data_IF_658549754776
#
_entry.id   IF_658549754776
#
_cell.length_a   1.000
_cell.length_b   1.000
_cell.length_c   1.000
_cell.angle_alpha   90.00
_cell.angle_beta   90.00
_cell.angle_gamma   90.00
#
_symmetry.space_group_name_H-M   'P 1'
#
loop_
_entity.id
_entity.type
_entity.pdbx_description
1 polymer ?
#
# COMPACT_ATOMS: atom_id res chain seq x y z
N UNK A 1 -30.34 10.55 82.78
CA UNK A 1 -29.85 11.46 82.15
C UNK A 1 -28.74 10.66 81.31
N UNK A 2 -28.86 9.79 80.01
CA UNK A 2 -29.09 9.64 78.34
C UNK A 2 -27.79 10.91 77.84
N UNK A 3 -27.43 10.35 77.78
CA UNK A 3 -26.15 11.01 76.88
C UNK A 3 -25.98 10.74 75.35
N UNK A 4 -26.69 10.95 74.89
CA UNK A 4 -26.27 10.46 73.02
C UNK A 4 -25.15 11.59 72.68
N UNK A 5 -24.11 10.73 71.41
CA UNK A 5 -23.87 11.70 70.53
C UNK A 5 -22.83 11.20 69.89
N UNK A 6 -21.85 10.71 68.86
CA UNK A 6 -22.64 10.66 67.24
C UNK A 6 -21.76 10.75 66.63
N UNK A 7 -21.67 9.39 65.89
CA UNK A 7 -21.00 9.00 64.94
C UNK A 7 -20.09 9.76 63.60
N UNK A 8 -19.48 10.29 63.71
CA UNK A 8 -18.55 11.59 62.52
C UNK A 8 -18.00 10.14 61.51
N UNK A 9 -18.96 10.18 60.43
CA UNK A 9 -18.19 9.29 59.09
C UNK A 9 -17.47 10.38 58.18
N UNK A 10 -15.95 10.41 58.70
CA UNK A 10 -15.34 11.22 57.70
C UNK A 10 -15.20 10.61 56.32
N UNK A 11 -15.97 11.09 54.89
CA UNK A 11 -16.18 10.81 53.91
C UNK A 11 -14.86 11.41 53.35
N UNK A 12 -13.69 10.48 53.33
CA UNK A 12 -12.53 11.27 52.45
C UNK A 12 -12.73 11.18 50.82
N UNK A 13 -13.49 12.00 50.12
CA UNK A 13 -13.47 12.11 48.79
C UNK A 13 -12.06 12.69 48.22
N UNK A 14 -11.70 11.65 47.98
CA UNK A 14 -9.83 11.56 47.38
C UNK A 14 -10.48 12.14 45.58
N UNK A 15 -10.50 13.24 45.23
CA UNK A 15 -10.83 13.69 43.99
C UNK A 15 -9.08 13.72 43.62
N UNK A 16 -9.14 12.68 42.87
CA UNK A 16 -7.44 12.56 41.84
C UNK A 16 -7.93 13.15 40.38
N UNK A 17 -7.81 14.16 40.72
CA UNK A 17 -7.94 14.91 39.40
C UNK A 17 -6.36 14.41 39.15
N UNK A 18 -6.72 13.52 37.91
CA UNK A 18 -5.11 12.81 36.56
C UNK A 18 -5.02 14.19 36.43
N UNK A 19 -4.13 14.94 36.72
CA UNK A 19 -3.13 15.51 35.45
C UNK A 19 -2.63 15.03 34.49
N UNK A 20 -3.32 14.66 33.15
CA UNK A 20 -3.05 14.43 31.99
C UNK A 20 -1.93 14.73 31.76
N UNK A 21 -0.74 14.67 32.13
CA UNK A 21 0.59 15.37 31.70
C UNK A 21 0.61 14.82 30.35
N UNK A 22 0.53 16.16 29.31
CA UNK A 22 0.47 15.94 28.01
C UNK A 22 1.70 14.61 27.19
N UNK A 23 1.02 13.82 27.18
CA UNK A 23 1.86 12.91 26.41
C UNK A 23 3.19 13.65 25.46
N UNK A 24 4.13 13.56 25.68
CA UNK A 24 4.74 14.25 24.17
C UNK A 24 4.76 13.56 23.66
N UNK A 25 3.94 13.94 22.41
CA UNK A 25 3.82 13.50 21.37
C UNK A 25 4.41 13.88 20.03
N UNK A 26 5.59 13.50 19.69
CA UNK A 26 6.18 14.42 18.29
C UNK A 26 5.70 14.89 17.07
N UNK A 27 4.10 14.16 17.21
CA UNK A 27 3.54 14.82 16.05
C UNK A 27 2.72 15.92 16.67
N UNK A 28 2.60 16.67 17.50
CA UNK A 28 2.19 17.66 18.44
C UNK A 28 0.85 18.05 17.62
N UNK A 29 0.15 16.56 18.33
CA UNK A 29 -1.45 16.44 18.17
C UNK A 29 -2.61 16.14 18.91
N UNK A 30 -3.73 16.59 19.60
CA UNK A 30 -4.24 15.72 20.43
C UNK A 30 -4.92 14.33 20.26
N UNK A 31 -4.77 14.34 18.86
CA UNK A 31 -5.29 13.07 18.31
C UNK A 31 -4.17 11.76 18.92
N UNK A 32 -4.85 10.79 19.01
CA UNK A 32 -4.30 9.26 19.58
C UNK A 32 -3.02 8.84 18.32
N UNK A 33 -2.19 8.83 19.22
CA UNK A 33 -0.99 8.38 18.12
C UNK A 33 -0.24 7.21 17.96
N UNK A 34 -0.15 6.39 17.41
CA UNK A 34 1.03 5.32 17.54
C UNK A 34 2.21 5.30 16.98
N UNK A 35 3.25 4.89 17.66
CA UNK A 35 4.24 4.94 17.37
C UNK A 35 5.05 3.54 16.74
N UNK A 36 5.60 4.17 15.44
CA UNK A 36 6.15 2.38 14.61
C UNK A 36 7.24 1.88 15.71
N UNK A 37 6.78 0.67 15.20
CA UNK A 37 8.41 -0.32 16.25
C UNK A 37 7.33 -0.67 17.24
N UNK A 38 6.49 -0.18 18.28
CA UNK A 38 5.68 0.17 18.70
C UNK A 38 4.40 -1.08 19.14
N UNK A 39 3.70 -1.28 20.34
CA UNK A 39 2.38 -1.98 20.49
C UNK A 39 1.48 -1.24 19.81
N UNK A 40 0.53 -0.81 18.69
CA UNK A 40 0.01 -0.07 18.06
C UNK A 40 -1.43 0.20 19.26
N UNK A 41 -1.45 1.64 19.17
CA UNK A 41 -2.58 2.20 19.82
C UNK A 41 -4.14 1.71 19.55
N UNK A 42 -5.05 1.44 19.64
CA UNK A 42 -6.24 0.81 19.39
C UNK A 42 -6.93 2.54 18.60
N UNK A 43 -7.09 2.33 17.55
CA UNK A 43 -8.00 3.74 16.90
C UNK A 43 -7.29 4.93 16.57
N UNK A 44 -5.63 4.87 16.88
CA UNK A 44 -4.85 5.86 16.96
C UNK A 44 -5.21 6.33 15.25
N UNK A 45 -5.36 7.82 14.88
CA UNK A 45 -5.35 8.58 13.90
C UNK A 45 -4.27 8.78 13.18
N UNK A 46 -3.03 8.81 13.67
CA UNK A 46 -1.80 9.55 13.46
C UNK A 46 -0.83 7.51 13.72
N UNK A 47 0.30 8.35 13.17
CA UNK A 47 1.39 7.16 13.25
C UNK A 47 2.96 7.76 12.95
N UNK A 48 3.67 8.06 14.08
CA UNK A 48 4.78 8.09 14.15
C UNK A 48 5.75 7.62 13.93
N UNK A 49 6.11 8.08 12.84
CA UNK A 49 7.39 7.00 12.43
C UNK A 49 9.05 7.85 13.14
N UNK A 50 9.85 7.36 13.77
CA UNK A 50 10.49 7.86 14.03
C UNK A 50 11.94 8.12 13.49
N UNK A 51 12.20 6.67 12.68
CA UNK A 51 12.87 6.51 11.80
C UNK A 51 12.93 7.26 10.32
N UNK A 52 12.13 8.30 10.68
CA UNK A 52 12.03 9.70 9.28
C UNK A 52 11.60 10.51 9.81
N UNK A 53 11.48 10.81 11.26
CA UNK A 53 10.99 11.95 11.91
C UNK A 53 9.30 12.39 11.08
N UNK A 54 8.44 11.41 10.85
CA UNK A 54 7.25 11.98 9.99
C UNK A 54 6.09 11.52 11.29
N UNK A 55 5.01 11.81 10.65
CA UNK A 55 3.95 12.08 11.30
C UNK A 55 2.98 11.27 10.15
N UNK A 56 2.51 10.01 10.16
CA UNK A 56 1.62 9.90 9.20
C UNK A 56 -0.05 9.57 9.62
N UNK A 57 -0.81 9.73 8.69
CA UNK A 57 -2.60 9.88 8.70
C UNK A 57 -2.52 8.18 8.67
N UNK A 58 -3.42 7.84 9.81
CA UNK A 58 -3.47 5.92 10.21
C UNK A 58 -4.44 5.51 9.46
N UNK A 59 -5.07 6.01 8.55
CA UNK A 59 -6.20 5.03 7.57
C UNK A 59 -5.60 5.94 5.92
N UNK A 60 -4.40 4.79 5.89
CA UNK A 60 -4.14 4.32 4.50
C UNK A 60 -4.74 4.73 3.40
N UNK A 61 -6.34 4.83 3.41
CA UNK A 61 -7.04 4.61 2.47
C UNK A 61 -8.43 5.82 2.97
N UNK A 62 -7.77 6.57 3.61
CA UNK A 62 -8.86 7.80 3.90
C UNK A 62 -9.76 8.73 2.91
N UNK A 63 -8.95 8.73 1.73
CA UNK A 63 -9.31 8.40 0.19
C UNK A 63 -10.69 7.96 -0.69
N UNK A 64 -10.57 6.37 0.33
CA UNK A 64 -12.07 6.00 -0.04
C UNK A 64 -13.23 6.06 0.27
N UNK A 65 -12.50 6.63 1.77
CA UNK A 65 -13.66 7.24 2.76
C UNK A 65 -15.11 7.95 2.13
N UNK A 66 -16.48 7.38 1.87
CA UNK A 66 -17.58 8.47 1.02
C UNK A 66 -18.06 9.34 2.25
N UNK A 67 -17.50 9.50 3.35
CA UNK A 67 -17.97 10.56 4.41
C UNK A 67 -16.39 11.59 3.74
N UNK A 68 -15.29 10.96 3.90
CA UNK A 68 -14.00 12.38 3.29
C UNK A 68 -14.33 12.63 1.87
N UNK A 69 -14.87 12.00 0.94
CA UNK A 69 -14.99 12.46 -0.14
C UNK A 69 -16.04 13.23 -0.25
N UNK A 70 -17.08 12.91 0.21
CA UNK A 70 -18.48 14.60 0.11
C UNK A 70 -17.34 15.61 0.88
N UNK A 71 -16.99 15.07 1.91
CA UNK A 71 -16.72 16.28 2.53
C UNK A 71 -15.64 17.42 2.19
N UNK A 72 -14.60 16.67 1.14
CA UNK A 72 -13.55 17.33 0.30
C UNK A 72 -13.90 17.70 -1.06
N UNK A 73 -15.00 17.25 -1.52
CA UNK A 73 -15.60 17.55 -2.61
C UNK A 73 -14.34 17.54 -4.01
N UNK A 74 -13.51 16.53 -3.88
CA UNK A 74 -12.85 16.57 -5.17
C UNK A 74 -13.56 15.83 -5.92
N UNK A 75 -12.98 16.32 -7.15
CA UNK A 75 -14.19 14.98 -8.77
C UNK A 75 -12.53 14.59 -8.94
N UNK A 76 -12.60 13.56 -9.47
CA UNK A 76 -11.87 12.37 -9.95
C UNK A 76 -11.45 10.91 -9.26
N UNK A 77 -12.09 11.03 -7.59
CA UNK A 77 -11.57 9.67 -6.79
C UNK A 77 -12.43 9.12 -6.90
N UNK A 78 -11.99 7.34 -7.52
CA UNK A 78 -12.87 6.40 -7.64
C UNK A 78 -13.35 6.11 -6.52
N UNK A 79 -14.90 5.28 -6.42
CA UNK A 79 -14.95 5.00 -5.30
C UNK A 79 -14.09 4.16 -4.06
N UNK A 80 -13.22 3.39 -4.58
CA UNK A 80 -11.76 2.71 -3.33
C UNK A 80 -10.71 3.97 -3.17
N UNK A 81 -11.11 5.07 -3.18
CA UNK A 81 -9.80 6.44 -3.15
C UNK A 81 -8.69 5.75 -4.14
N UNK A 82 -8.23 5.18 -4.90
CA UNK A 82 -7.04 5.20 -5.96
C UNK A 82 -7.69 6.41 -6.89
N UNK A 83 -6.64 7.38 -7.23
CA UNK A 83 -6.88 8.50 -8.19
C UNK A 83 -5.56 8.87 -9.16
N UNK A 84 -5.78 9.96 -10.03
CA UNK A 84 -4.37 10.43 -11.00
C UNK A 84 -3.50 11.23 -9.98
N UNK A 85 -2.40 11.62 -10.58
CA UNK A 85 -1.48 12.33 -9.90
C UNK A 85 -1.99 13.25 -9.62
N UNK A 86 -2.84 14.38 -10.54
CA UNK A 86 -2.95 15.50 -10.38
C UNK A 86 -4.33 15.69 -9.34
N UNK A 87 -5.43 14.70 -9.39
CA UNK A 87 -6.33 14.38 -8.43
C UNK A 87 -5.77 14.05 -6.79
N UNK A 88 -4.87 13.58 -6.89
CA UNK A 88 -3.54 13.20 -5.54
C UNK A 88 -3.26 14.42 -4.92
N UNK A 89 -3.14 15.50 -5.43
CA UNK A 89 -2.39 16.87 -5.34
C UNK A 89 -3.91 17.85 -4.92
N UNK A 90 -4.95 17.45 -5.42
CA UNK A 90 -5.92 18.66 -5.13
C UNK A 90 -6.63 17.65 -4.05
N UNK A 91 -6.79 16.77 -3.61
CA UNK A 91 -7.00 15.75 -2.62
C UNK A 91 -6.01 16.36 -1.33
N UNK A 92 -4.58 16.13 -1.13
CA UNK A 92 -3.63 16.98 -0.32
C UNK A 92 -3.92 18.25 -0.16
N UNK A 93 -4.33 19.40 -1.28
CA UNK A 93 -4.74 20.22 -0.80
C UNK A 93 -5.81 20.52 -0.11
N UNK A 94 -7.12 19.99 -0.47
CA UNK A 94 -8.03 19.97 -0.24
C UNK A 94 -8.00 19.51 1.61
N UNK A 95 -7.15 18.67 1.80
CA UNK A 95 -7.21 17.95 2.81
C UNK A 95 -6.04 19.28 4.15
N UNK A 96 -5.34 19.71 3.16
CA UNK A 96 -4.67 21.38 4.02
C UNK A 96 -5.52 22.04 4.13
N UNK A 97 -6.34 22.24 3.19
CA UNK A 97 -7.24 23.11 3.37
C UNK A 97 -8.68 23.09 4.57
N UNK A 98 -8.74 21.87 4.95
CA UNK A 98 -10.03 21.17 5.28
C UNK A 98 -10.69 22.41 6.71
N UNK A 99 -11.49 22.30 7.35
CA UNK A 99 -12.14 22.92 8.60
C UNK A 99 -11.49 24.24 8.34
N UNK A 100 -11.70 25.03 7.19
CA UNK A 100 -11.47 26.85 7.29
C UNK A 100 -10.19 27.00 7.44
N UNK A 101 -9.08 25.83 6.35
CA UNK A 101 -7.83 26.11 6.71
C UNK A 101 -7.21 25.68 7.89
N UNK A 102 -7.66 25.08 8.78
CA UNK A 102 -6.93 24.49 10.12
C UNK A 102 -6.21 23.25 9.31
N UNK A 103 -6.76 22.46 8.31
CA UNK A 103 -6.32 21.43 7.93
C UNK A 103 -6.91 20.56 8.82
N UNK A 104 -6.99 19.22 8.24
CA UNK A 104 -7.58 17.95 8.77
C UNK A 104 -6.69 17.41 10.17
N UNK A 105 -7.08 16.80 10.63
CA UNK A 105 -6.87 17.21 12.19
C UNK A 105 -6.10 17.67 12.69
N UNK A 106 -6.14 19.08 12.29
CA UNK A 106 -5.73 20.19 13.07
C UNK A 106 -4.19 20.60 12.07
N UNK A 107 -3.78 19.73 11.35
CA UNK A 107 -2.81 20.14 10.56
C UNK A 107 -2.67 20.29 9.03
N UNK A 108 -2.41 21.29 8.41
CA UNK A 108 -2.75 22.37 6.85
C UNK A 108 -1.05 21.94 6.09
N UNK A 109 0.04 21.34 6.55
CA UNK A 109 1.07 20.86 5.96
C UNK A 109 1.15 19.21 5.93
N UNK A 110 -0.17 18.76 5.25
CA UNK A 110 -0.01 17.21 4.67
C UNK A 110 0.35 17.06 3.47
N UNK A 111 1.57 16.47 2.95
CA UNK A 111 2.52 15.99 2.24
C UNK A 111 2.23 14.29 1.56
N UNK A 112 1.95 14.43 0.61
CA UNK A 112 3.21 13.06 -0.54
C UNK A 112 4.06 12.72 0.39
N UNK A 113 4.48 11.24 0.08
CA UNK A 113 5.33 11.21 1.08
C UNK A 113 7.09 10.76 -0.18
N UNK A 114 7.67 11.31 -0.21
CA UNK A 114 9.03 11.56 -1.08
C UNK A 114 9.74 11.05 -1.39
N UNK A 115 10.71 10.80 -3.01
CA UNK A 115 11.37 10.02 -2.58
C UNK A 115 12.70 10.99 -3.52
N UNK A 116 14.14 10.74 -3.04
CA UNK A 116 14.89 11.43 -4.18
C UNK A 116 15.41 10.48 -5.22
N UNK A 117 15.91 11.62 -6.18
CA UNK A 117 16.28 10.97 -7.53
C UNK A 117 17.09 9.66 -7.60
N UNK A 118 18.23 9.97 -6.78
CA UNK A 118 19.28 8.62 -6.46
C UNK A 118 19.30 8.38 -5.00
N UNK A 119 18.93 6.81 -5.15
CA UNK A 119 19.06 6.36 -3.67
C UNK A 119 20.15 4.89 -3.88
N UNK A 120 21.54 5.12 -3.60
CA UNK A 120 22.17 4.00 -3.54
C UNK A 120 21.50 2.84 -3.29
N UNK A 121 20.63 2.77 -2.32
CA UNK A 121 20.04 1.14 -1.92
C UNK A 121 18.92 0.56 -3.01
N UNK A 122 19.12 1.09 -4.08
CA UNK A 122 17.83 0.28 -4.72
C UNK A 122 18.74 -0.31 -5.46
N UNK A 123 18.16 -1.53 -6.18
CA UNK A 123 18.32 -2.34 -6.84
C UNK A 123 19.16 -2.07 -8.03
N UNK A 124 18.04 -0.96 -9.04
CA UNK A 124 18.67 -0.48 -9.92
C UNK A 124 18.55 1.09 -10.32
N UNK A 125 19.20 1.43 -11.42
CA UNK A 125 19.04 3.25 -12.19
C UNK A 125 18.53 2.86 -13.55
N UNK A 126 17.28 3.83 -13.65
CA UNK A 126 17.11 4.16 -14.80
C UNK A 126 18.11 5.21 -15.83
N UNK A 127 17.62 5.26 -16.74
CA UNK A 127 18.44 5.96 -18.14
C UNK A 127 18.64 7.39 -17.40
N UNK A 128 18.02 8.08 -16.75
CA UNK A 128 18.20 9.49 -16.56
C UNK A 128 18.67 9.63 -14.46
N UNK A 129 19.02 8.60 -14.15
CA UNK A 129 19.86 8.28 -12.99
C UNK A 129 18.48 8.11 -11.75
N UNK A 130 17.23 8.24 -12.29
CA UNK A 130 16.46 7.73 -11.32
C UNK A 130 16.40 6.51 -10.62
N UNK A 131 16.71 6.21 -9.04
CA UNK A 131 16.87 4.89 -8.98
C UNK A 131 15.40 4.37 -8.36
N UNK A 132 15.20 2.93 -9.43
CA UNK A 132 14.22 2.41 -9.16
C UNK A 132 14.08 0.88 -8.13
N UNK A 133 13.30 -0.01 -7.93
CA UNK A 133 13.81 -1.29 -7.92
C UNK A 133 12.94 -1.60 -6.45
N UNK A 134 13.15 -2.86 -6.03
CA UNK A 134 13.55 -3.40 -4.39
C UNK A 134 14.57 -1.99 -3.77
N UNK A 135 14.59 -2.69 -2.63
CA UNK A 135 15.72 -2.54 -1.50
C UNK A 135 16.06 -0.70 -1.79
N UNK A 136 15.18 0.18 -1.73
CA UNK A 136 15.39 1.35 -1.97
C UNK A 136 15.11 1.47 -0.19
N UNK A 137 15.67 2.56 0.32
CA UNK A 137 15.67 3.03 1.47
C UNK A 137 15.60 4.15 1.61
N UNK A 138 15.82 5.24 1.09
CA UNK A 138 15.88 6.67 0.97
C UNK A 138 14.47 7.03 0.59
N UNK A 139 13.42 6.38 -0.21
CA UNK A 139 12.21 6.84 -0.32
C UNK A 139 11.39 6.53 1.01
N UNK A 140 10.04 8.00 1.04
CA UNK A 140 9.39 7.43 2.68
C UNK A 140 8.55 6.35 2.51
N UNK A 141 7.86 5.83 1.56
CA UNK A 141 7.25 4.70 1.49
C UNK A 141 8.25 3.06 1.45
N UNK A 142 9.27 3.49 0.98
CA UNK A 142 10.45 2.44 0.91
C UNK A 142 11.08 1.95 2.47
N UNK A 143 11.29 3.22 3.07
CA UNK A 143 11.52 2.91 4.10
C UNK A 143 10.36 2.64 5.39
N UNK A 144 9.02 3.24 5.19
CA UNK A 144 8.29 2.62 5.85
C UNK A 144 7.73 0.93 5.93
N UNK A 145 7.97 0.79 4.37
CA UNK A 145 7.97 -1.20 4.22
C UNK A 145 8.82 -1.47 4.71
N UNK A 146 9.88 -1.16 4.73
CA UNK A 146 11.27 -2.16 5.18
C UNK A 146 11.80 -2.12 6.64
N UNK A 147 11.66 -1.26 6.89
CA UNK A 147 12.68 -0.33 8.45
C UNK A 147 11.04 -0.82 9.37
N UNK A 148 10.00 0.52 8.77
CA UNK A 148 8.95 0.84 9.62
C UNK A 148 7.93 -0.59 9.71
N UNK A 149 7.64 -1.17 9.06
CA UNK A 149 6.89 -2.33 8.65
C UNK A 149 7.57 -3.54 8.47
N UNK A 150 8.95 -3.73 9.06
CA UNK A 150 9.45 -4.74 9.05
C UNK A 150 9.32 -5.77 7.83
N UNK A 151 8.95 -5.30 6.47
CA UNK A 151 8.72 -5.85 5.40
C UNK A 151 9.69 -5.98 4.45
N UNK A 152 10.08 -7.49 3.86
CA UNK A 152 10.98 -7.34 2.81
C UNK A 152 10.53 -7.95 1.59
N UNK A 153 11.38 -7.31 0.52
CA UNK A 153 10.95 -7.49 -1.22
C UNK A 153 10.72 -9.02 -1.29
N UNK A 154 9.96 -9.69 -1.48
CA UNK A 154 8.83 -9.70 -2.32
C UNK A 154 7.60 -9.48 -1.65
N UNK A 155 7.70 -9.37 0.40
CA UNK A 155 6.17 -9.97 0.73
C UNK A 155 5.28 -8.20 0.68
N UNK A 156 4.12 -8.85 0.49
CA UNK A 156 2.48 -7.88 0.76
C UNK A 156 2.51 -8.00 2.48
N UNK A 157 2.31 -6.43 2.20
CA UNK A 157 1.54 -6.02 3.62
C UNK A 157 0.09 -6.69 3.87
N UNK A 158 -0.08 -7.32 2.53
CA UNK A 158 -1.77 -8.28 3.10
C UNK A 158 -1.63 -9.96 2.21
N UNK A 159 -0.44 -10.56 2.37
CA UNK A 159 -0.72 -11.83 1.65
C UNK A 159 -1.79 -13.04 1.58
N UNK A 160 -2.59 -12.31 2.80
CA UNK A 160 -4.27 -13.07 2.78
C UNK A 160 -5.09 -12.71 2.23
N UNK A 161 -4.94 -11.24 1.49
CA UNK A 161 -6.13 -10.55 1.02
C UNK A 161 -6.89 -11.41 -0.32
N UNK A 162 -7.87 -11.93 -0.76
CA UNK A 162 -8.24 -12.74 -1.56
C UNK A 162 -9.66 -12.56 -2.04
N UNK A 163 -10.07 -11.41 -2.70
CA UNK A 163 -11.33 -10.59 -2.88
C UNK A 163 -12.24 -11.97 -4.11
N UNK A 164 -13.50 -11.33 -3.67
CA UNK A 164 -14.45 -12.23 -4.53
C UNK A 164 -15.27 -11.34 -5.94
N UNK A 165 -15.06 -11.44 -7.27
CA UNK A 165 -16.08 -10.68 -8.00
C UNK A 165 -16.70 -11.84 -9.06
N UNK A 166 -17.58 -12.62 -8.31
CA UNK A 166 -18.19 -13.66 -8.80
C UNK A 166 -18.93 -13.98 -10.33
N UNK A 167 -18.05 -14.49 -11.06
CA UNK A 167 -18.02 -16.15 -10.35
C UNK A 167 -16.34 -16.46 -10.13
N UNK A 168 -15.57 -15.19 -10.61
CA UNK A 168 -14.01 -15.35 -9.63
C UNK A 168 -14.10 -14.70 -8.69
N UNK A 169 -12.99 -15.53 -7.95
CA UNK A 169 -12.62 -15.81 -6.48
C UNK A 169 -11.01 -15.24 -6.28
N UNK A 170 -10.14 -15.30 -5.35
CA UNK A 170 -8.91 -14.80 -4.84
C UNK A 170 -8.70 -13.99 -5.77
N UNK A 171 -8.93 -12.89 -6.37
CA UNK A 171 -8.77 -11.66 -7.14
C UNK A 171 -7.69 -10.76 -6.37
N UNK A 172 -6.76 -10.36 -6.84
CA UNK A 172 -5.85 -9.55 -5.80
C UNK A 172 -5.58 -8.13 -6.51
N UNK A 173 -5.60 -7.19 -5.54
CA UNK A 173 -5.70 -5.31 -5.65
C UNK A 173 -4.54 -4.74 -6.36
N UNK A 174 -4.21 -5.82 -7.43
CA UNK A 174 -2.62 -5.26 -8.24
C UNK A 174 -2.66 -6.16 -10.05
N UNK A 175 -1.86 -5.63 -9.96
CA UNK A 175 -1.21 -5.95 -11.64
C UNK A 175 -1.71 -7.77 -12.14
N UNK A 176 -1.58 -7.87 -13.15
CA UNK A 176 -2.06 -9.15 -13.83
C UNK A 176 -0.91 -9.15 -15.18
N UNK A 177 -0.18 -10.08 -15.08
CA UNK A 177 0.23 -9.94 -16.50
C UNK A 177 -0.95 -10.37 -18.16
N UNK A 178 -0.05 -9.62 -18.85
CA UNK A 178 -0.31 -9.88 -20.22
C UNK A 178 1.11 -9.90 -21.35
N UNK A 179 0.56 -10.58 -22.20
CA UNK A 179 2.41 -10.81 -23.10
C UNK A 179 2.92 -10.21 -24.10
N UNK A 180 1.81 -8.93 -24.81
CA UNK A 180 2.03 -7.70 -25.37
C UNK A 180 2.96 -6.94 -24.71
N UNK A 181 3.66 -6.58 -25.71
CA UNK A 181 4.66 -5.55 -25.60
C UNK A 181 4.28 -4.33 -26.19
N UNK A 182 3.52 -3.22 -25.53
CA UNK A 182 3.08 -2.39 -26.51
C UNK A 182 4.18 -1.10 -26.51
N UNK A 183 5.20 -0.52 -27.85
CA UNK A 183 5.58 -0.13 -28.28
C UNK A 183 6.52 1.06 -27.30
N UNK A 184 6.69 0.77 -26.21
CA UNK A 184 7.04 1.68 -25.22
C UNK A 184 8.47 1.65 -25.53
N UNK A 185 8.90 3.49 -24.94
CA UNK A 185 10.36 3.30 -25.75
C UNK A 185 11.43 2.83 -24.88
N UNK A 186 11.04 2.35 -23.81
CA UNK A 186 12.02 0.86 -23.00
C UNK A 186 11.82 -0.06 -24.23
N UNK A 187 12.71 0.37 -25.09
CA UNK A 187 13.24 -0.75 -26.33
C UNK A 187 12.56 -2.13 -27.42
N UNK A 188 12.96 -2.11 -28.25
CA UNK A 188 12.14 -2.87 -29.16
C UNK A 188 13.58 -3.88 -29.26
N UNK A 189 14.53 -4.00 -28.26
CA UNK A 189 15.48 -4.93 -27.62
C UNK A 189 15.61 -5.31 -25.68
N UNK A 190 14.89 -4.14 -25.33
CA UNK A 190 14.74 -4.13 -24.00
C UNK A 190 13.18 -4.85 -23.46
N UNK A 191 12.43 -4.79 -24.20
CA UNK A 191 11.32 -6.62 -23.42
C UNK A 191 10.08 -6.24 -22.37
N UNK A 192 9.98 -4.84 -22.04
CA UNK A 192 8.65 -4.99 -21.15
C UNK A 192 7.50 -5.87 -21.52
N UNK A 193 6.71 -5.89 -21.05
CA UNK A 193 5.40 -6.70 -21.15
C UNK A 193 4.35 -5.90 -20.02
N UNK A 194 2.55 -5.73 -21.10
CA UNK A 194 1.54 -5.32 -20.62
C UNK A 194 1.16 -5.89 -19.45
N UNK A 195 0.69 -4.84 -18.44
CA UNK A 195 0.20 -5.24 -16.95
C UNK A 195 -1.77 -4.93 -17.02
N UNK A 196 -2.58 -5.29 -16.37
CA UNK A 196 -3.63 -4.64 -16.35
C UNK A 196 -4.02 -4.86 -15.11
N UNK A 197 -4.88 -4.09 -14.13
CA UNK A 197 -5.56 -3.82 -12.79
C UNK A 197 -6.90 -3.81 -12.95
N UNK A 198 -7.09 -4.62 -12.26
CA UNK A 198 -8.61 -5.01 -11.70
C UNK A 198 -8.90 -4.17 -10.90
N UNK A 199 -8.44 -3.24 -10.23
CA UNK A 199 -8.48 -2.53 -8.90
C UNK A 199 -9.33 -1.19 -10.10
N UNK A 200 -8.78 -0.87 -10.55
CA UNK A 200 -9.03 0.52 -11.55
C UNK A 200 -9.23 0.82 -13.37
N UNK A 201 -9.31 -1.04 -13.57
CA UNK A 201 -9.29 -1.08 -14.93
C UNK A 201 -8.13 -0.16 -15.81
N UNK A 202 -7.30 0.27 -15.13
CA UNK A 202 -6.02 0.61 -16.08
C UNK A 202 -5.20 -0.24 -16.13
N UNK A 203 -4.41 -0.46 -17.77
CA UNK A 203 -3.41 -0.58 -18.59
C UNK A 203 -1.98 -0.29 -17.87
N UNK A 204 -1.20 -0.53 -17.65
CA UNK A 204 0.78 -0.40 -17.85
C UNK A 204 1.43 -1.25 -18.26
N UNK A 205 2.41 -0.97 -18.35
CA UNK A 205 3.55 -1.61 -18.99
C UNK A 205 4.59 -1.45 -18.16
N UNK A 206 5.29 -2.54 -17.69
CA UNK A 206 6.62 -2.91 -16.73
C UNK A 206 7.92 -3.96 -17.52
N UNK A 207 8.85 -3.83 -16.89
CA UNK A 207 9.60 -4.58 -16.87
C UNK A 207 9.93 -6.25 -16.61
N UNK A 208 10.36 -7.01 -17.21
CA UNK A 208 10.23 -8.16 -17.04
C UNK A 208 11.09 -8.81 -15.59
N UNK A 209 12.66 -7.85 -15.23
CA UNK A 209 12.84 -8.80 -14.63
C UNK A 209 12.52 -9.01 -13.10
N UNK A 210 12.27 -7.46 -12.52
CA UNK A 210 12.48 -7.02 -11.39
C UNK A 210 10.69 -6.83 -10.64
N UNK A 211 9.52 -7.40 -11.38
CA UNK A 211 8.24 -6.67 -10.57
C UNK A 211 7.27 -8.57 -10.76
N UNK A 212 6.63 -8.85 -9.76
CA UNK A 212 6.28 -9.50 -9.61
C UNK A 212 4.67 -9.11 -9.59
N UNK A 213 3.78 -9.75 -10.52
CA UNK A 213 2.79 -10.28 -10.92
C UNK A 213 1.76 -11.10 -10.80
N UNK A 214 0.88 -10.86 -10.88
CA UNK A 214 -0.12 -12.20 -10.76
C UNK A 214 -0.66 -12.34 -12.07
N UNK A 215 -1.06 -13.58 -12.26
CA UNK A 215 -1.13 -14.57 -13.57
C UNK A 215 -2.70 -15.17 -13.98
N UNK A 216 -3.91 -14.64 -14.40
CA UNK A 216 -5.12 -15.05 -15.03
C UNK A 216 -4.94 -15.83 -15.93
N UNK A 217 -4.54 -17.63 -16.35
CA UNK A 217 -4.60 -17.76 -17.88
C UNK A 217 -6.00 -17.55 -18.17
N UNK A 218 -6.23 -18.03 -19.53
CA UNK A 218 -7.78 -18.15 -20.18
C UNK A 218 -7.05 -19.39 -21.01
N UNK A 219 -8.44 -20.09 -22.16
CA UNK A 219 -8.03 -20.39 -22.99
C UNK A 219 -8.93 -20.19 -24.02
N UNK A 220 -8.58 -20.04 -25.47
CA UNK A 220 -9.70 -19.55 -26.25
C UNK A 220 -10.37 -20.70 -26.60
N UNK A 221 -11.72 -20.32 -26.53
CA UNK A 221 -12.97 -21.34 -26.71
C UNK A 221 -13.24 -21.86 -25.13
N UNK A 222 -14.60 -22.89 -25.21
CA UNK A 222 -14.84 -23.58 -24.11
C UNK A 222 -13.56 -24.82 -24.32
N UNK A 223 -13.95 -25.09 -22.59
CA UNK A 223 -13.00 -26.50 -22.13
C UNK A 223 -14.48 -27.53 -22.04
N UNK A 224 -14.45 -28.07 -23.54
CA UNK A 224 -15.25 -29.35 -23.08
C UNK A 224 -16.52 -28.88 -24.15
N UNK A 225 -17.48 -29.04 -23.29
CA UNK A 225 -18.89 -29.03 -24.02
C UNK A 225 -19.50 -26.92 -22.99
N UNK A 226 -19.56 -26.37 -23.72
CA UNK A 226 -19.68 -24.75 -23.32
C UNK A 226 -20.61 -24.63 -21.79
N UNK A 227 -20.86 -23.90 -21.37
CA UNK A 227 -21.84 -23.58 -20.54
C UNK A 227 -22.85 -22.64 -21.26
N UNK A 228 -24.16 -22.66 -20.86
CA UNK A 228 -25.23 -22.44 -21.64
C UNK A 228 -25.21 -20.65 -21.38
N UNK A 229 -25.27 -19.72 -22.23
CA UNK A 229 -25.00 -18.66 -22.05
C UNK A 229 -26.21 -17.97 -21.79
N UNK A 230 -26.98 -17.38 -20.96
CA UNK A 230 -28.27 -16.74 -20.62
C UNK A 230 -28.07 -15.34 -21.85
N UNK A 231 -29.38 -15.41 -22.16
CA UNK A 231 -29.91 -13.64 -23.06
C UNK A 231 -29.75 -13.20 -21.85
N UNK A 232 -29.21 -11.72 -22.00
CA UNK A 232 -29.62 -10.54 -21.53
C UNK A 232 -29.57 -10.91 -19.34
N UNK A 233 -28.14 -11.88 -19.26
CA UNK A 233 -28.04 -12.38 -18.07
C UNK A 233 -26.48 -11.92 -17.92
N UNK A 234 -25.66 -12.90 -16.70
CA UNK A 234 -24.55 -12.69 -16.37
C UNK A 234 -23.83 -12.77 -17.70
N UNK A 235 -22.40 -12.46 -18.10
CA UNK A 235 -22.21 -12.79 -19.02
C UNK A 235 -20.74 -13.09 -18.62
N UNK A 236 -20.34 -13.63 -17.72
CA UNK A 236 -19.16 -14.34 -17.46
C UNK A 236 -20.19 -15.34 -16.16
N UNK A 237 -19.90 -16.51 -16.86
CA UNK A 237 -21.15 -17.81 -16.10
C UNK A 237 -19.84 -19.34 -15.53
N UNK A 238 -20.19 -19.74 -14.42
CA UNK A 238 -19.53 -20.88 -13.96
C UNK A 238 -19.76 -22.19 -14.82
N UNK A 239 -18.72 -22.94 -14.79
CA UNK A 239 -18.94 -24.09 -15.71
C UNK A 239 -19.58 -25.45 -14.56
N UNK A 240 -20.75 -25.92 -14.96
CA UNK A 240 -21.60 -26.29 -14.68
C UNK A 240 -22.05 -28.29 -14.44
N UNK A 241 -20.63 -28.74 -15.17
CA UNK A 241 -20.31 -30.09 -15.62
C UNK A 241 -18.77 -30.00 -16.03
N UNK A 242 -18.32 -31.23 -16.09
CA UNK A 242 -17.10 -31.78 -16.58
C UNK A 242 -15.96 -31.87 -16.23
N UNK A 243 -14.64 -31.36 -16.40
CA UNK A 243 -13.21 -31.43 -16.15
C UNK A 243 -13.19 -30.57 -15.45
N UNK A 244 -14.07 -29.04 -15.79
CA UNK A 244 -13.95 -27.51 -15.54
C UNK A 244 -14.89 -27.18 -14.15
N UNK A 245 -15.66 -27.91 -14.15
CA UNK A 245 -16.62 -27.68 -13.01
C UNK A 245 -16.08 -27.21 -11.98
N UNK A 246 -16.74 -26.22 -11.65
CA UNK A 246 -16.05 -24.99 -10.45
C UNK A 246 -14.60 -24.54 -10.50
N UNK A 247 -13.71 -24.90 -11.47
CA UNK A 247 -11.96 -24.65 -11.29
C UNK A 247 -12.15 -23.47 -12.74
N UNK A 248 -13.05 -23.46 -13.93
CA UNK A 248 -13.15 -22.49 -14.76
C UNK A 248 -14.51 -21.56 -14.61
N UNK A 249 -14.63 -20.46 -15.34
CA UNK A 249 -15.95 -20.01 -15.81
C UNK A 249 -15.59 -19.67 -17.50
N UNK A 250 -16.46 -18.98 -18.06
CA UNK A 250 -16.84 -18.98 -19.29
C UNK A 250 -16.76 -17.48 -19.56
N UNK A 251 -16.51 -16.89 -20.50
CA UNK A 251 -16.96 -15.88 -21.28
C UNK A 251 -17.91 -15.57 -22.48
N UNK A 252 -19.04 -15.07 -21.53
CA UNK A 252 -20.37 -15.58 -23.28
C UNK A 252 -20.55 -14.89 -23.99
N UNK A 253 -19.66 -13.54 -23.52
CA UNK A 253 -19.21 -11.96 -25.11
C UNK A 253 -18.02 -12.31 -25.89
N UNK A 254 -16.49 -12.79 -24.75
CA UNK A 254 -15.68 -12.99 -25.75
C UNK A 254 -15.53 -14.43 -26.44
N UNK A 255 -16.04 -15.42 -25.31
CA UNK A 255 -15.84 -16.83 -26.21
C UNK A 255 -14.73 -17.49 -25.14
N UNK A 256 -13.85 -17.01 -24.16
CA UNK A 256 -12.49 -16.91 -23.52
C UNK A 256 -13.10 -18.41 -21.95
N UNK A 257 -12.53 -19.19 -22.07
CA UNK A 257 -12.61 -19.65 -20.76
C UNK A 257 -11.31 -18.88 -19.54
N UNK A 258 -11.85 -18.71 -18.43
CA UNK A 258 -11.28 -18.14 -17.53
C UNK A 258 -10.95 -18.84 -16.54
N UNK A 259 -9.70 -18.95 -15.57
CA UNK A 259 -9.82 -19.82 -14.28
C UNK A 259 -10.81 -19.23 -13.19
N UNK A 260 -11.53 -19.83 -12.25
CA UNK A 260 -12.14 -19.15 -11.31
C UNK A 260 -11.27 -18.84 -10.47
N UNK A 261 -10.35 -19.14 -9.85
CA UNK A 261 -9.83 -19.01 -8.69
C UNK A 261 -8.57 -18.02 -9.62
N UNK A 262 -8.24 -16.70 -9.66
CA UNK A 262 -7.28 -15.74 -10.02
C UNK A 262 -6.21 -15.80 -9.13
N UNK A 263 -6.01 -16.57 -8.49
CA UNK A 263 -4.73 -16.62 -8.13
C UNK A 263 -4.61 -18.09 -7.78
N UNK A 264 -4.76 -19.08 -8.68
CA UNK A 264 -4.09 -20.53 -8.67
C UNK A 264 -2.64 -20.72 -8.37
N UNK A 265 -2.24 -19.66 -9.09
CA UNK A 265 -0.42 -20.58 -8.49
C UNK A 265 0.03 -20.16 -7.16
N UNK A 266 -1.06 -19.37 -6.28
CA UNK A 266 -0.68 -19.30 -5.04
C UNK A 266 -1.01 -20.49 -4.19
N UNK A 267 -1.95 -21.55 -4.74
CA UNK A 267 -2.32 -22.85 -4.38
C UNK A 267 -1.63 -23.86 -4.92
N UNK A 268 -1.38 -23.35 -5.95
CA UNK A 268 -0.98 -24.97 -6.97
C UNK A 268 -0.08 -24.28 -7.63
N UNK A 269 1.51 -24.44 -7.44
CA UNK A 269 2.44 -24.19 -8.49
C UNK A 269 2.73 -24.92 -9.61
N UNK A 270 2.36 -26.16 -9.93
CA UNK A 270 2.65 -27.36 -10.51
C UNK A 270 4.21 -27.51 -10.81
N UNK A 271 4.66 -27.70 -9.03
CA UNK A 271 6.31 -28.05 -9.14
C UNK A 271 7.11 -27.07 -9.47
N UNK A 272 6.91 -25.49 -9.80
CA UNK A 272 7.40 -24.37 -9.92
C UNK A 272 7.80 -23.88 -8.50
N UNK A 273 8.84 -24.76 -7.90
CA UNK A 273 10.34 -24.03 -6.69
C UNK A 273 11.13 -23.49 -6.55
N UNK A 274 11.54 -23.04 -5.46
CA UNK A 274 13.32 -22.16 -5.55
C UNK A 274 13.07 -20.82 -5.43
N UNK A 275 14.63 -20.28 -5.90
CA UNK A 275 14.37 -18.87 -5.93
C UNK A 275 15.25 -18.40 -6.99
N UNK A 276 15.24 -17.48 -7.34
CA UNK A 276 15.96 -16.77 -8.57
C UNK A 276 16.31 -15.22 -7.95
N UNK A 277 17.26 -14.82 -8.71
CA UNK A 277 18.05 -13.81 -8.71
C UNK A 277 17.90 -12.44 -9.56
N UNK A 278 16.78 -11.19 -8.57
CA UNK A 278 16.78 -10.35 -9.49
C UNK A 278 17.68 -8.95 -9.11
N UNK A 279 17.68 -7.64 -10.03
CA UNK A 279 18.43 -6.96 -10.20
C UNK A 279 19.84 -7.03 -10.15
N UNK A 280 20.62 -6.01 -10.80
CA UNK A 280 22.19 -6.09 -10.48
C UNK A 280 22.85 -6.16 -8.85
N UNK A 281 21.99 -6.43 -8.03
CA UNK A 281 22.27 -6.14 -6.78
C UNK A 281 22.44 -7.84 -6.58
N UNK A 282 21.66 -8.76 -7.11
CA UNK A 282 21.54 -10.31 -7.03
C UNK A 282 20.63 -10.70 -5.50
N UNK A 283 19.45 -9.47 -5.91
CA UNK A 283 18.63 -10.36 -4.68
C UNK A 283 17.73 -11.43 -4.59
N UNK A 284 17.80 -12.00 -3.60
CA UNK A 284 17.41 -13.50 -3.87
C UNK A 284 16.11 -13.82 -3.95
N UNK A 285 14.92 -14.40 -4.12
CA UNK A 285 13.89 -14.11 -4.35
C UNK A 285 12.93 -15.32 -4.68
N UNK A 286 12.07 -15.66 -4.37
CA UNK A 286 11.54 -17.21 -4.65
C UNK A 286 10.88 -17.10 -6.26
N UNK A 287 10.87 -18.04 -6.68
CA UNK A 287 10.14 -17.96 -7.87
C UNK A 287 8.89 -17.53 -7.88
N UNK A 288 8.05 -18.07 -6.94
CA UNK A 288 6.47 -17.76 -6.92
C UNK A 288 5.97 -17.50 -5.32
N UNK A 289 5.67 -15.81 -5.23
CA UNK A 289 5.86 -15.73 -3.77
C UNK A 289 3.52 -15.19 -3.62
N UNK A 290 3.47 -16.04 -3.09
CA UNK A 290 1.85 -15.87 -3.02
C UNK A 290 0.83 -16.19 -4.10
N UNK A 291 2.09 -16.53 -5.23
CA UNK A 291 0.92 -16.32 -6.38
C UNK A 291 1.35 -15.37 -7.69
N UNK A 292 2.39 -14.47 -7.27
CA UNK A 292 2.69 -13.70 -7.58
C UNK A 292 3.99 -14.04 -8.36
N UNK A 293 4.63 -13.48 -9.67
CA UNK A 293 5.95 -14.29 -9.92
C UNK A 293 6.65 -13.03 -11.08
N UNK A 294 7.64 -13.17 -11.25
CA UNK A 294 8.29 -12.37 -12.33
C UNK A 294 7.63 -13.10 -14.18
N UNK A 295 7.78 -12.34 -15.30
CA UNK A 295 6.72 -12.59 -16.43
C UNK A 295 7.52 -14.34 -16.38
N UNK A 296 8.60 -14.65 -16.99
CA UNK A 296 9.35 -15.50 -17.34
C UNK A 296 9.05 -16.96 -16.14
N UNK A 297 8.63 -16.92 -15.03
CA UNK A 297 8.24 -17.73 -14.32
C UNK A 297 7.03 -17.94 -14.82
N UNK A 298 6.20 -16.82 -15.00
CA UNK A 298 4.75 -17.04 -15.16
C UNK A 298 4.39 -17.45 -16.52
N UNK A 299 5.38 -17.55 -17.41
CA UNK A 299 5.59 -18.65 -18.71
C UNK A 299 5.92 -19.96 -18.23
N UNK A 300 6.56 -20.01 -17.46
CA UNK A 300 6.78 -21.87 -16.97
C UNK A 300 5.77 -22.25 -15.88
N UNK A 301 5.34 -21.23 -15.43
CA UNK A 301 4.27 -22.33 -14.63
C UNK A 301 2.88 -22.38 -15.74
N UNK A 302 2.53 -21.23 -16.42
CA UNK A 302 1.16 -21.98 -17.82
C UNK A 302 2.01 -22.67 -18.47
N UNK A 303 3.17 -23.03 -18.62
CA UNK A 303 3.83 -24.41 -19.21
C UNK A 303 3.76 -25.54 -18.45
N UNK A 304 4.17 -25.73 -17.09
CA UNK A 304 3.74 -26.82 -16.45
C UNK A 304 2.86 -26.97 -15.89
N UNK A 305 1.19 -25.67 -15.98
CA UNK A 305 0.01 -25.94 -16.06
C UNK A 305 -0.85 -27.13 -17.26
N UNK A 306 -0.17 -26.14 -18.37
CA UNK A 306 -1.00 -27.49 -19.58
C UNK A 306 -0.31 -28.71 -19.83
N UNK A 307 1.39 -28.97 -19.15
CA UNK A 307 1.41 -30.27 -19.20
C UNK A 307 1.29 -31.14 -18.48
N UNK A 308 0.78 -31.13 -17.50
CA UNK A 308 -0.53 -31.27 -15.96
C UNK A 308 -2.32 -31.43 -16.68
N UNK A 309 -2.41 -30.97 -17.95
CA UNK A 309 -3.59 -30.96 -19.12
C UNK A 309 -4.32 -30.52 -17.90
N UNK A 310 -4.45 -29.18 -16.41
CA UNK A 310 -5.17 -28.95 -15.84
C UNK A 310 -6.55 -29.06 -16.19
N UNK A 311 -7.31 -29.18 -15.68
CA UNK A 311 -8.92 -29.36 -15.57
C UNK A 311 -9.32 -29.57 -17.37
N UNK A 312 -8.41 -30.88 -18.05
CA UNK A 312 -8.63 -31.58 -19.27
C UNK A 312 -8.12 -30.74 -20.45
N UNK A 313 -7.03 -29.67 -20.22
CA UNK A 313 -6.97 -28.48 -21.12
C UNK A 313 -5.30 -28.17 -21.16
N UNK A 314 -4.91 -28.51 -22.47
CA UNK A 314 -3.25 -27.65 -22.51
C UNK A 314 -3.45 -26.59 -23.37
N UNK A 315 -4.43 -26.09 -23.46
CA UNK A 315 -4.49 -24.78 -24.44
C UNK A 315 -4.51 -23.50 -23.51
N UNK A 316 -4.14 -23.49 -22.04
CA UNK A 316 -3.70 -22.28 -21.34
C UNK A 316 -2.86 -21.25 -21.49
N UNK A 317 -3.24 -19.82 -21.68
CA UNK A 317 -2.35 -19.07 -21.74
C UNK A 317 -2.34 -18.19 -21.30
N UNK A 318 -1.25 -17.23 -21.12
CA UNK A 318 -1.52 -15.63 -20.42
C UNK A 318 -2.35 -14.95 -21.58
N UNK A 319 -3.18 -14.18 -21.15
CA UNK A 319 -4.03 -13.32 -21.87
C UNK A 319 -2.93 -12.20 -23.01
N UNK A 320 -3.31 -12.59 -24.38
CA UNK A 320 -2.33 -11.95 -25.41
C UNK A 320 -1.52 -10.02 -25.08
N UNK A 321 -3.20 -9.39 -24.68
CA UNK A 321 -2.71 -8.41 -24.37
C UNK A 321 -3.79 -7.81 -23.33
N UNK A 322 -3.43 -6.41 -22.19
CA UNK A 322 -4.36 -5.88 -21.34
C UNK A 322 -5.62 -5.80 -21.98
N UNK A 323 -5.91 -5.84 -23.07
CA UNK A 323 -7.29 -5.44 -23.91
C UNK A 323 -7.91 -6.50 -23.55
N UNK A 324 -7.05 -7.99 -23.58
CA UNK A 324 -8.17 -9.23 -23.13
C UNK A 324 -8.66 -9.38 -21.82
N UNK A 325 -7.79 -8.71 -20.54
CA UNK A 325 -8.16 -8.10 -19.41
C UNK A 325 -9.07 -7.69 -19.19
N UNK A 326 -9.29 -6.11 -20.00
CA UNK A 326 -10.35 -5.45 -20.03
C UNK A 326 -11.46 -5.67 -20.36
N UNK A 327 -11.66 -6.28 -21.69
CA UNK A 327 -12.96 -7.07 -22.08
C UNK A 327 -13.35 -7.69 -20.64
N UNK A 328 -12.96 -8.87 -19.84
CA UNK A 328 -13.08 -10.28 -18.70
C UNK A 328 -13.46 -8.63 -17.88
N UNK A 329 -12.47 -7.46 -18.07
CA UNK A 329 -13.03 -6.57 -16.06
C UNK A 329 -14.44 -5.89 -16.73
N UNK A 330 -14.57 -5.77 -18.09
CA UNK A 330 -16.10 -5.09 -18.61
C UNK A 330 -17.02 -6.20 -18.28
N UNK A 331 -16.99 -7.51 -18.59
CA UNK A 331 -17.65 -8.58 -18.67
C UNK A 331 -18.58 -9.01 -17.13
N UNK A 332 -17.50 -8.80 -15.91
CA UNK A 332 -17.76 -8.97 -15.07
C UNK A 332 -18.56 -7.71 -14.18
N UNK A 333 -19.04 -6.79 -14.92
CA UNK A 333 -19.16 -5.96 -14.80
C UNK A 333 -19.24 -5.11 -13.57
N UNK A 334 -17.60 -4.90 -13.50
CA UNK A 334 -16.62 -4.02 -12.84
C UNK A 334 -16.29 -2.84 -13.49
N UNK A 335 -15.91 -1.67 -12.24
CA UNK A 335 -16.04 -0.69 -12.50
C UNK A 335 -14.55 0.31 -11.82
N UNK A 336 -14.36 1.20 -12.54
CA UNK A 336 -12.79 1.84 -12.10
C UNK A 336 -12.81 2.24 -10.70
N UNK A 337 -12.22 1.67 -9.46
CA UNK A 337 -12.26 1.85 -8.18
C UNK A 337 -13.43 1.36 -7.53
N UNK A 338 -13.84 -0.48 -7.89
CA UNK A 338 -14.39 -1.29 -7.33
C UNK A 338 -14.24 -1.74 -5.80
N UNK A 339 -15.42 -1.81 -4.91
CA UNK A 339 -14.64 -1.50 -3.89
C UNK A 339 -14.29 -2.93 -3.56
N UNK A 340 -15.25 -4.09 -4.36
CA UNK A 340 -15.28 -5.66 -3.92
C UNK A 340 -13.60 -5.57 -3.94
N UNK A 341 -12.59 -5.38 -4.52
CA UNK A 341 -11.38 -5.10 -4.31
C UNK A 341 -10.15 -4.51 -3.50
N UNK A 342 -11.08 -3.93 -2.07
CA UNK A 342 -10.90 -2.98 -0.90
C UNK A 342 -10.66 -3.93 0.00
N UNK A 343 -8.97 -4.07 0.78
CA UNK A 343 -8.46 -4.36 2.12
C UNK A 343 -9.15 -3.73 2.87
N UNK A 344 -9.76 -4.35 4.04
CA UNK A 344 -10.30 -3.73 5.55
C UNK A 344 -9.44 -3.85 6.59
N UNK A 345 -9.53 -3.32 7.54
CA UNK A 345 -8.62 -3.66 8.81
C UNK A 345 -7.41 -3.22 8.84
N UNK A 346 -6.44 -3.46 9.80
CA UNK A 346 -4.95 -2.69 10.44
C UNK A 346 -3.69 -4.01 10.00
N UNK A 347 -2.84 -3.31 9.09
CA UNK A 347 -1.54 -4.13 9.41
C UNK A 347 -0.50 -2.93 10.03
N UNK A 348 -0.03 -3.64 10.72
CA UNK A 348 0.84 -2.77 11.95
C UNK A 348 -0.07 -1.89 12.67
N UNK A 349 0.49 -0.52 12.67
CA UNK A 349 -0.64 0.41 13.30
C UNK A 349 -1.14 1.62 11.96
N UNK A 350 -1.24 1.37 10.77
CA UNK A 350 -2.23 1.10 9.73
C UNK A 350 -3.34 0.88 9.40
N UNK A 351 -4.33 1.10 9.43
CA UNK A 351 -5.42 1.02 8.90
C UNK A 351 -5.98 1.23 7.30
N UNK A 352 -6.69 0.27 6.33
CA UNK A 352 -6.50 0.01 5.41
C UNK A 352 -6.07 0.28 3.99
N UNK A 353 -4.76 -0.15 4.40
CA UNK A 353 -3.23 -0.27 3.59
C UNK A 353 -3.44 -1.14 2.84
N UNK A 354 -3.29 -0.68 1.33
CA UNK A 354 -3.84 -1.79 0.32
C UNK A 354 -2.78 -2.46 -0.14
N UNK A 355 -2.72 -4.03 -1.08
CA UNK A 355 -1.28 -4.65 -1.40
C UNK A 355 -1.50 -3.89 -3.14
N UNK A 356 -1.33 -2.71 -2.93
CA UNK A 356 -1.09 -1.84 -3.64
C UNK A 356 -0.34 -0.90 -4.27
N UNK A 357 -0.66 -0.13 -5.37
CA UNK A 357 0.36 1.33 -5.31
C UNK A 357 0.02 2.24 -4.96
N UNK A 358 0.91 2.94 -4.50
CA UNK A 358 0.45 4.81 -3.70
C UNK A 358 1.61 5.80 -4.23
N UNK A 359 0.56 6.59 -4.61
CA UNK A 359 1.39 7.71 -5.21
C UNK A 359 2.39 8.15 -4.20
N UNK A 360 3.68 8.58 -4.75
CA UNK A 360 4.83 9.53 -3.93
C UNK A 360 5.35 10.37 -4.77
N UNK A 361 6.16 11.41 -4.60
CA UNK A 361 6.79 12.40 -5.06
C UNK A 361 8.08 13.13 -5.37
N UNK A 362 9.25 14.05 -5.86
CA UNK A 362 10.59 13.86 -5.71
C UNK A 362 10.59 15.02 -5.08
N UNK A 363 11.66 14.63 -4.21
CA UNK A 363 12.25 15.47 -3.56
C UNK A 363 13.63 16.07 -3.52
N UNK A 364 13.94 17.18 -3.07
CA UNK A 364 15.95 17.97 -3.25
C UNK A 364 16.40 16.51 -3.00
N UNK A 365 17.76 16.32 -3.65
CA UNK A 365 18.48 15.48 -3.41
C UNK A 365 18.91 15.13 -2.36
N UNK A 366 19.54 16.54 -1.67
CA UNK A 366 20.29 16.92 -0.23
C UNK A 366 18.96 16.67 1.05
N UNK A 367 17.73 16.47 0.08
CA UNK A 367 17.00 16.69 1.57
C UNK A 367 16.46 15.02 1.67
N UNK A 368 15.41 15.09 2.98
CA UNK A 368 15.35 13.42 3.61
C UNK A 368 13.58 13.59 3.46
N UNK A 369 13.13 12.73 4.40
CA UNK A 369 11.58 12.20 4.15
C UNK A 369 10.56 13.50 4.55
N UNK A 370 11.57 14.57 5.60
CA UNK A 370 10.65 15.75 5.78
C UNK A 370 10.65 16.95 5.14
N UNK A 371 11.32 16.57 3.42
CA UNK A 371 11.43 17.77 3.00
C UNK A 371 10.20 17.92 1.76
N UNK A 372 9.42 19.02 1.36
CA UNK A 372 8.41 19.15 0.50
C UNK A 372 8.79 18.28 -0.93
N UNK A 373 7.52 17.84 -1.38
CA UNK A 373 7.28 17.72 -2.40
C UNK A 373 7.70 19.02 -3.77
N UNK A 374 8.88 18.63 -4.73
CA UNK A 374 8.89 19.65 -5.36
C UNK A 374 9.34 19.28 -6.57
N UNK A 375 9.71 17.77 -7.22
CA UNK A 375 9.53 17.72 -8.57
C UNK A 375 9.37 16.51 -8.91
N UNK A 376 8.69 16.35 -10.26
CA UNK A 376 8.59 15.23 -10.99
C UNK A 376 9.79 14.39 -11.02
N UNK A 377 9.49 12.82 -10.92
CA UNK A 377 10.59 12.19 -11.62
C UNK A 377 10.81 11.97 -12.72
N UNK A 378 12.31 11.52 -13.29
CA UNK A 378 12.66 11.32 -14.84
C UNK A 378 11.51 10.76 -15.62
N UNK A 379 11.41 11.56 -17.00
CA UNK A 379 10.07 11.20 -17.69
C UNK A 379 10.81 10.28 -18.94
N UNK A 380 10.18 9.42 -19.20
CA UNK A 380 9.85 7.95 -20.20
C UNK A 380 9.53 8.70 -21.91
N UNK A 381 10.30 8.83 -22.47
CA UNK A 381 9.98 9.88 -23.71
C UNK A 381 9.37 11.15 -23.42
N UNK A 382 8.21 10.80 -23.96
CA UNK A 382 7.69 12.59 -24.02
C UNK A 382 5.91 12.34 -22.36
N UNK A 383 6.30 11.17 -21.79
CA UNK A 383 5.43 10.56 -20.84
C UNK A 383 6.21 11.32 -19.82
N UNK A 384 5.54 12.46 -18.66
CA UNK A 384 5.84 12.67 -17.74
C UNK A 384 5.66 11.46 -16.70
N UNK A 385 6.54 11.17 -15.16
CA UNK A 385 6.32 10.60 -14.50
C UNK A 385 6.43 11.07 -13.99
N UNK A 386 6.05 10.00 -12.26
CA UNK A 386 6.26 10.49 -11.01
C UNK A 386 6.22 9.24 -10.11
N UNK A 387 6.82 9.23 -8.81
CA UNK A 387 7.51 7.94 -8.16
C UNK A 387 6.09 7.25 -7.65
N UNK A 388 6.27 6.28 -7.68
CA UNK A 388 5.11 5.26 -6.82
C UNK A 388 6.37 4.36 -5.73
N UNK A 389 4.66 3.58 -5.09
CA UNK A 389 5.56 2.48 -4.10
C UNK A 389 4.55 1.47 -4.27
N UNK A 390 4.91 0.48 -4.38
CA UNK A 390 3.92 -1.00 -4.45
C UNK A 390 4.16 -1.69 -2.92
N UNK A 391 2.94 -1.84 -2.31
CA UNK A 391 3.03 -2.40 -0.86
C UNK A 391 2.83 -3.61 -0.87
N UNK A 392 2.18 -4.43 -2.32
CA UNK A 392 2.12 -6.05 -2.24
C UNK A 392 3.56 -6.40 -2.42
N UNK A 393 4.64 -5.88 -2.68
CA UNK A 393 6.12 -6.43 -2.92
C UNK A 393 6.98 -5.73 -2.65
N UNK A 394 7.08 -4.84 -2.16
CA UNK A 394 8.12 -3.41 -1.46
C UNK A 394 8.84 -3.08 -3.01
N UNK A 395 8.13 -2.48 -4.20
CA UNK A 395 8.74 -2.11 -5.24
C UNK A 395 8.83 -0.53 -5.32
N UNK A 396 9.76 -0.26 -5.67
CA UNK A 396 9.56 1.39 -5.86
C UNK A 396 9.86 1.52 -7.70
N UNK A 397 8.80 1.71 -8.54
CA UNK A 397 9.10 2.88 -9.68
C UNK A 397 8.39 3.97 -9.74
N UNK A 398 8.54 4.72 -11.01
CA UNK A 398 7.75 5.53 -11.58
C UNK A 398 7.33 5.14 -12.43
N UNK A 399 5.87 6.17 -12.38
CA UNK A 399 4.77 5.80 -13.14
C UNK A 399 4.07 6.73 -14.08
N UNK A 400 3.61 6.78 -15.12
CA UNK A 400 2.73 7.70 -16.04
C UNK A 400 1.81 8.06 -14.88
N UNK A 401 1.64 9.72 -14.82
CA UNK A 401 0.12 10.60 -14.18
C UNK A 401 -1.14 9.70 -14.63
N UNK A 402 -1.39 9.20 -15.16
CA UNK A 402 -2.55 8.65 -15.54
C UNK A 402 -3.10 8.09 -15.02
N UNK A 403 -2.06 6.64 -14.60
CA UNK A 403 -2.39 5.58 -13.51
C UNK A 403 -3.08 5.89 -12.31
N UNK A 404 -4.17 5.30 -11.97
CA UNK A 404 -4.82 5.03 -10.50
C UNK A 404 -4.40 4.44 -9.27
N UNK A 405 -3.93 5.69 -8.52
CA UNK A 405 -2.97 4.25 -7.37
C UNK A 405 -3.49 5.48 -5.95
N UNK A 406 -3.66 4.49 -4.98
CA UNK A 406 -3.67 5.17 -3.86
C UNK A 406 -3.00 6.46 -2.96
N UNK A 407 -3.44 7.13 -1.93
CA UNK A 407 -2.71 7.68 -1.93
C UNK A 407 -2.43 7.67 0.04
N UNK A 408 -1.14 7.55 0.50
CA UNK A 408 -0.86 7.86 1.90
C UNK A 408 -0.68 9.56 1.78
N UNK A 409 -0.47 9.96 3.40
CA UNK A 409 -0.02 11.20 3.41
C UNK A 409 0.67 11.39 4.52
N UNK A 410 1.71 12.24 5.09
CA UNK A 410 2.31 12.07 6.29
C UNK A 410 2.66 14.10 6.31
N UNK A 411 2.16 14.48 7.33
CA UNK A 411 3.47 15.77 7.63
C UNK A 411 4.67 15.45 8.38
N UNK A 412 5.97 16.57 8.22
CA UNK A 412 7.13 16.47 8.51
C UNK A 412 6.99 16.70 10.04
N UNK A 413 7.96 16.40 11.58
CA UNK A 413 8.21 16.50 12.63
C UNK A 413 8.76 17.60 12.15
N UNK A 414 7.79 19.19 12.67
CA UNK A 414 8.30 20.29 13.13
C UNK A 414 9.23 20.18 14.33
N UNK A 415 10.44 19.81 14.67
CA UNK A 415 11.27 20.09 15.76
C UNK A 415 10.99 21.34 16.58
N UNK A 416 10.38 21.01 17.74
CA UNK A 416 9.80 22.01 18.62
C UNK A 416 11.26 23.27 18.76
N UNK A 417 11.16 24.35 18.77
CA UNK A 417 12.07 25.36 18.59
C UNK A 417 12.05 25.82 20.14
N UNK A 418 12.43 24.98 20.94
CA UNK A 418 12.48 24.80 22.69
C UNK A 418 12.20 23.97 23.29
N UNK A 419 12.65 23.79 24.82
CA UNK A 419 12.61 22.99 25.58
C UNK A 419 11.68 21.74 25.29
N UNK A 420 11.98 20.39 25.25
CA UNK A 420 11.37 19.44 25.40
C UNK A 420 11.60 18.48 26.43
N UNK A 421 10.33 18.10 27.39
CA UNK A 421 10.64 17.21 28.08
C UNK A 421 10.18 15.89 28.56
N UNK A 422 10.97 14.85 27.81
CA UNK A 422 10.86 13.30 27.50
C UNK A 422 10.29 12.70 28.58
N UNK A 423 10.80 12.75 30.00
CA UNK A 423 10.76 12.23 31.34
C UNK A 423 10.73 12.95 32.55
N UNK A 424 9.84 12.86 33.54
CA UNK A 424 10.22 13.32 34.91
C UNK A 424 9.90 12.04 35.68
N UNK A 425 11.13 11.68 36.23
CA UNK A 425 11.50 10.27 37.06
C UNK A 425 11.51 10.88 38.10
N UNK A 426 11.47 9.31 39.44
CA UNK A 426 12.53 9.06 40.52
C UNK A 426 13.80 8.88 39.53
N UNK A 427 15.35 9.83 40.35
CA UNK A 427 16.03 9.45 39.93
C UNK A 427 16.97 7.98 40.08
N UNK A 428 16.94 7.35 40.90
CA UNK A 428 16.91 6.47 41.83
C UNK A 428 16.51 4.67 41.15
N UNK A 429 15.89 5.43 40.40
CA UNK A 429 15.13 4.17 39.34
C UNK A 429 14.25 4.14 38.41
N UNK A 430 14.47 5.66 37.61
CA UNK A 430 13.12 5.96 36.37
C UNK A 430 11.50 5.88 36.74
N UNK A 431 11.73 5.60 37.98
CA UNK A 431 9.81 5.29 38.17
C UNK A 431 9.38 6.11 38.20
N UNK A 432 7.86 6.48 37.98
CA UNK A 432 7.25 7.61 37.37
C UNK A 432 6.24 8.00 38.87
N UNK A 433 6.22 7.06 39.70
CA UNK A 433 5.87 7.44 41.25
C UNK A 433 6.71 8.39 42.35
N UNK A 434 7.00 9.80 42.08
CA UNK A 434 7.79 10.41 42.66
C UNK A 434 7.41 10.28 44.36
N UNK A 435 8.64 10.04 45.59
CA UNK A 435 8.34 10.19 46.72
C UNK A 435 8.79 11.17 47.08
N UNK A 436 8.08 11.64 48.54
CA UNK A 436 8.24 12.98 49.17
C UNK A 436 10.24 12.53 49.46
N UNK A 437 10.90 13.82 48.85
CA UNK A 437 12.11 13.83 49.14
C UNK A 437 13.09 13.16 48.86
N UNK A 438 12.82 12.40 47.39
CA UNK A 438 13.24 11.97 46.05
C UNK A 438 14.07 12.82 45.45
N UNK A 439 15.41 12.79 45.02
CA UNK A 439 15.92 13.34 43.54
C UNK A 439 14.79 13.19 42.08
N UNK A 440 15.07 13.83 41.07
CA UNK A 440 14.20 13.27 40.09
C UNK A 440 14.79 13.60 39.12
N UNK A 441 14.47 13.33 37.69
CA UNK A 441 15.55 13.57 36.48
C UNK A 441 14.92 13.79 35.92
N UNK A 442 15.14 15.16 34.71
CA UNK A 442 14.25 15.28 33.57
C UNK A 442 15.40 14.96 32.70
N UNK A 443 14.76 14.58 31.67
CA UNK A 443 15.11 13.77 30.70
C UNK A 443 14.50 14.87 29.11
N UNK A 444 15.65 15.28 28.29
CA UNK A 444 14.85 16.13 27.22
C UNK A 444 15.64 16.33 26.67
N UNK A 445 15.03 17.02 25.08
CA UNK A 445 16.28 17.82 24.57
C UNK A 445 15.62 19.27 24.71
N UNK A 446 17.06 20.01 24.21
CA UNK A 446 16.68 21.54 23.57
C UNK A 446 16.40 22.35 25.87
N UNK A 447 17.03 21.36 26.41
CA UNK A 447 16.22 21.84 28.22
C UNK A 447 17.33 22.82 28.61
N UNK A 448 18.61 22.78 27.91
CA UNK A 448 19.22 23.91 28.13
C UNK A 448 19.39 24.92 26.85
N UNK A 449 19.55 26.28 26.93
CA UNK A 449 19.94 27.18 26.00
C UNK A 449 20.81 26.64 25.19
N UNK A 450 21.01 27.04 23.59
CA UNK A 450 22.60 26.63 22.68
C UNK A 450 23.81 26.85 23.88
N UNK A 451 24.52 26.47 23.15
CA UNK A 451 26.05 26.80 23.99
C UNK A 451 26.09 26.88 26.08
N UNK A 452 25.19 26.15 26.35
CA UNK A 452 24.99 25.53 27.97
C UNK A 452 26.13 24.62 28.19
N UNK A 453 26.92 24.59 28.71
CA UNK A 453 27.48 23.14 28.78
C UNK A 453 27.76 22.41 30.44
N UNK A 454 26.97 23.12 31.36
CA UNK A 454 27.05 23.08 32.91
C UNK A 454 25.96 21.27 33.15
#
# INVERSE_FOLDING_TARGET
>A
MHGKRASIILLFLTSIAQIAVAQNNPCQTTQAVSTLGSAPVAQATIVYDPNQSVCWLANANLAGDPNMRASLDVSGINPNGSMDYATALRWVAALNAYNNGSGYLGHNNWQLPVAPLVDHSCADVGTYGGSFGPQCTGSALSNLYSVGLKQTFPASVAPGFAATVAPLHNMKATYYWATQNNIGTSGTNNGGQETFSFVNGIQGGNTINDNYFYVLPMVAGALGTPPNCPSGGAVVVPYTGGSALGGAVYDCNTGYTWLADANLAGSNNFGITGNLTIGNRMIPAPKINGGAMLYQTATQWVQAMNNSRYLGSSAWQIPATARVLQDLFTDLNMESGDSRLLLTGAFGPFQNLQPSFYWACQRDQSGNSQSPCVAYAPPDGPSQLQWTFNFDIGFQPTSALIQKFFVMVYYPVTNPVGPLVSLVANAEGEALTIAPNTWVEIKGSNLAPVGDSR
#
